data_IF_353101411914
#
_entry.id   IF_353101411914
#
_cell.length_a   1.000
_cell.length_b   1.000
_cell.length_c   1.000
_cell.angle_alpha   90.00
_cell.angle_beta   90.00
_cell.angle_gamma   90.00
#
_symmetry.space_group_name_H-M   'P 1'
#
loop_
_entity.id
_entity.type
_entity.pdbx_description
1 polymer ?
#
# COMPACT_ATOMS: atom_id res chain seq x y z
N UNK A 1 -32.18 17.04 -22.74
CA UNK A 1 -31.49 17.13 -23.56
C UNK A 1 -31.13 17.92 -24.84
N UNK A 2 -30.10 18.42 -25.00
CA UNK A 2 -29.99 19.14 -26.20
C UNK A 2 -28.94 17.92 -26.64
N UNK A 3 -29.35 17.21 -27.37
CA UNK A 3 -28.32 16.41 -27.99
C UNK A 3 -28.38 16.87 -29.44
N UNK A 4 -27.09 17.13 -29.88
CA UNK A 4 -26.11 17.15 -31.22
C UNK A 4 -25.57 18.43 -31.72
N UNK A 5 -24.32 18.04 -31.51
CA UNK A 5 -23.16 18.81 -32.43
C UNK A 5 -22.72 17.70 -33.07
N UNK A 6 -22.22 17.08 -33.85
CA UNK A 6 -21.20 16.56 -34.94
C UNK A 6 -20.28 16.84 -34.86
N UNK A 7 -19.26 16.65 -34.18
CA UNK A 7 -18.13 17.57 -33.99
C UNK A 7 -16.56 16.74 -34.78
N UNK A 8 -16.00 17.03 -35.34
CA UNK A 8 -15.21 16.63 -36.58
C UNK A 8 -13.85 16.18 -35.67
N UNK A 9 -13.37 15.08 -35.95
CA UNK A 9 -12.19 14.72 -35.64
C UNK A 9 -11.23 14.97 -34.80
N UNK A 10 -11.39 15.85 -34.21
CA UNK A 10 -10.10 15.98 -32.91
C UNK A 10 -10.94 16.06 -31.97
N UNK A 11 -11.69 16.21 -31.34
CA UNK A 11 -12.60 16.33 -30.21
C UNK A 11 -12.75 14.88 -29.16
N UNK A 12 -12.98 13.41 -30.50
CA UNK A 12 -13.48 12.57 -30.55
C UNK A 12 -11.87 11.50 -29.75
N UNK A 13 -10.71 12.21 -29.55
CA UNK A 13 -9.60 11.38 -29.33
C UNK A 13 -9.54 10.66 -28.17
N UNK A 14 -10.30 11.13 -27.12
CA UNK A 14 -10.09 10.59 -25.84
C UNK A 14 -10.96 9.22 -25.62
N UNK A 15 -11.67 8.95 -26.87
CA UNK A 15 -12.49 7.56 -27.22
C UNK A 15 -11.21 6.54 -26.79
N UNK A 16 -10.47 6.68 -27.90
CA UNK A 16 -9.28 5.80 -28.77
C UNK A 16 -8.29 5.91 -27.56
N UNK A 17 -7.98 6.75 -26.65
CA UNK A 17 -6.90 6.77 -25.57
C UNK A 17 -7.03 5.71 -24.31
N UNK A 18 -8.66 5.03 -24.55
CA UNK A 18 -9.21 4.22 -23.64
C UNK A 18 -8.73 2.38 -23.82
N UNK A 19 -8.44 2.07 -23.26
CA UNK A 19 -8.27 0.27 -22.85
C UNK A 19 -8.69 -0.43 -23.62
N UNK A 20 -10.22 -0.07 -23.83
CA UNK A 20 -11.23 -0.81 -24.45
C UNK A 20 -11.03 -0.65 -26.42
N UNK A 21 -10.40 0.41 -26.56
CA UNK A 21 -10.15 0.97 -27.77
C UNK A 21 -8.44 0.45 -28.17
N UNK A 22 -7.78 -0.16 -27.17
CA UNK A 22 -6.32 -0.47 -27.48
C UNK A 22 -5.91 -1.70 -28.79
N UNK A 23 -5.08 -0.97 -29.81
CA UNK A 23 -4.24 -1.94 -30.58
C UNK A 23 -5.74 -1.47 -31.82
N UNK A 24 -6.37 -0.98 -31.76
CA UNK A 24 -6.81 -1.01 -33.07
C UNK A 24 -6.08 -0.40 -34.40
N UNK A 25 -6.61 -0.85 -35.53
CA UNK A 25 -5.66 0.43 -36.44
C UNK A 25 -6.38 1.60 -37.05
N UNK A 26 -5.70 2.40 -37.73
CA UNK A 26 -5.75 3.60 -38.07
C UNK A 26 -7.58 3.87 -38.30
N UNK A 27 -7.98 3.02 -39.76
CA UNK A 27 -9.42 2.39 -39.99
C UNK A 27 -10.35 2.23 -39.38
N UNK A 28 -9.81 1.58 -38.09
CA UNK A 28 -10.99 0.72 -36.95
C UNK A 28 -11.26 1.89 -36.22
N UNK A 29 -9.94 2.86 -35.80
CA UNK A 29 -9.69 4.29 -34.59
C UNK A 29 -11.15 4.77 -35.52
N UNK A 30 -10.50 5.12 -36.76
CA UNK A 30 -11.48 6.28 -37.77
C UNK A 30 -13.36 5.40 -37.70
N UNK A 31 -13.10 4.32 -37.49
CA UNK A 31 -14.65 3.47 -37.90
C UNK A 31 -15.92 4.35 -36.39
N UNK A 32 -14.88 3.81 -35.13
CA UNK A 32 -15.70 4.02 -34.35
C UNK A 32 -15.66 5.23 -33.88
N UNK A 33 -14.65 6.73 -34.34
CA UNK A 33 -14.63 7.78 -33.86
C UNK A 33 -16.19 8.37 -34.66
N UNK A 34 -16.37 8.04 -36.23
CA UNK A 34 -17.16 8.12 -37.16
C UNK A 34 -18.73 7.75 -36.19
N UNK A 35 -18.67 6.88 -35.31
CA UNK A 35 -19.96 6.48 -34.45
C UNK A 35 -19.58 6.76 -32.97
N UNK A 36 -19.07 7.68 -33.05
CA UNK A 36 -19.38 7.84 -31.49
C UNK A 36 -19.71 9.35 -31.11
N UNK A 37 -20.31 9.85 -30.48
CA UNK A 37 -21.33 11.64 -30.21
C UNK A 37 -20.83 11.92 -29.01
N UNK A 38 -20.95 13.37 -28.65
CA UNK A 38 -20.71 14.05 -27.30
C UNK A 38 -21.87 14.44 -27.10
N UNK A 39 -21.63 14.47 -25.93
CA UNK A 39 -23.44 14.58 -24.66
C UNK A 39 -22.68 15.97 -23.56
N UNK A 40 -23.54 16.58 -23.04
CA UNK A 40 -23.19 18.07 -22.44
C UNK A 40 -24.26 17.68 -21.39
N UNK A 41 -23.20 17.95 -19.74
CA UNK A 41 -24.54 17.52 -18.99
C UNK A 41 -23.93 19.52 -18.16
N UNK A 42 -25.41 19.43 -17.47
CA UNK A 42 -25.37 20.82 -16.47
C UNK A 42 -24.52 20.14 -15.09
N UNK A 43 -24.20 20.76 -14.05
CA UNK A 43 -24.31 20.17 -13.01
C UNK A 43 -25.87 20.02 -12.48
N UNK A 44 -25.63 18.59 -11.69
CA UNK A 44 -26.75 17.86 -11.26
C UNK A 44 -28.13 16.90 -12.44
N UNK A 45 -27.45 17.37 -13.36
CA UNK A 45 -28.26 16.54 -14.89
C UNK A 45 -27.44 14.72 -14.55
N UNK A 46 -29.05 14.06 -14.56
CA UNK A 46 -28.92 12.68 -14.73
C UNK A 46 -28.37 12.46 -15.75
N UNK A 47 -27.53 11.46 -16.13
CA UNK A 47 -26.82 10.59 -16.84
C UNK A 47 -27.88 9.74 -17.68
N UNK A 48 -28.20 8.47 -16.40
CA UNK A 48 -28.87 7.03 -16.41
C UNK A 48 -29.16 7.05 -15.36
N UNK A 49 -30.93 6.23 -15.33
CA UNK A 49 -31.39 6.02 -13.75
C UNK A 49 -31.42 4.73 -14.10
N UNK A 50 -31.60 4.00 -12.57
CA UNK A 50 -32.34 2.32 -12.83
C UNK A 50 -33.60 2.25 -13.88
N UNK A 51 -33.24 1.31 -14.39
CA UNK A 51 -34.26 0.70 -15.42
C UNK A 51 -34.13 1.28 -16.85
N UNK A 52 -32.78 2.61 -16.79
CA UNK A 52 -33.00 2.46 -18.55
C UNK A 52 -31.80 1.70 -18.76
N UNK A 53 -31.91 1.41 -20.01
CA UNK A 53 -31.32 0.44 -20.76
C UNK A 53 -30.03 0.76 -21.02
N UNK A 54 -29.16 -0.14 -20.62
CA UNK A 54 -27.74 -0.09 -21.02
C UNK A 54 -27.22 -0.51 -21.91
N UNK A 55 -27.03 0.47 -22.93
CA UNK A 55 -26.74 0.11 -24.70
C UNK A 55 -25.54 1.02 -25.06
N UNK A 56 -25.35 1.95 -24.07
CA UNK A 56 -24.46 3.00 -24.34
C UNK A 56 -22.73 2.96 -23.03
N UNK A 57 -21.36 2.80 -24.14
CA UNK A 57 -20.58 3.46 -22.57
C UNK A 57 -20.22 4.99 -23.52
N UNK A 58 -20.19 5.31 -22.17
CA UNK A 58 -19.58 6.74 -21.86
C UNK A 58 -18.01 6.87 -21.17
N UNK A 59 -17.27 7.90 -22.18
CA UNK A 59 -15.99 8.32 -21.80
C UNK A 59 -16.23 9.90 -20.96
N UNK A 60 -15.32 10.00 -19.66
CA UNK A 60 -16.02 11.39 -19.46
C UNK A 60 -14.16 12.30 -19.94
N UNK A 61 -14.78 12.98 -20.62
CA UNK A 61 -13.52 13.98 -20.43
C UNK A 61 -13.65 15.08 -20.08
N UNK A 62 -14.45 15.92 -19.80
CA UNK A 62 -14.39 16.82 -18.75
C UNK A 62 -15.28 16.68 -17.31
N UNK A 63 -15.14 17.16 -16.47
CA UNK A 63 -16.37 17.45 -15.36
C UNK A 63 -15.87 15.90 -14.16
N UNK A 64 -16.87 15.76 -13.79
CA UNK A 64 -17.44 14.69 -12.44
C UNK A 64 -18.56 14.01 -12.39
N UNK A 65 -18.50 12.60 -12.53
CA UNK A 65 -20.19 12.04 -12.18
C UNK A 65 -19.69 11.48 -11.44
N UNK A 66 -20.94 10.97 -10.37
CA UNK A 66 -21.26 10.28 -9.37
C UNK A 66 -22.03 9.13 -9.54
N UNK A 67 -21.40 8.00 -9.55
CA UNK A 67 -22.82 6.79 -9.41
C UNK A 67 -22.85 6.62 -8.04
N UNK A 68 -24.60 6.53 -7.54
CA UNK A 68 -25.64 6.35 -6.59
C UNK A 68 -26.65 5.56 -6.41
N UNK A 69 -27.20 4.58 -5.43
CA UNK A 69 -28.56 4.03 -4.95
C UNK A 69 -28.85 5.01 -3.76
N UNK A 70 -30.30 5.38 -3.71
CA UNK A 70 -30.95 5.64 -2.80
C UNK A 70 -31.70 4.21 -1.87
N UNK A 71 -31.07 4.44 -0.57
CA UNK A 71 -31.31 3.48 0.30
C UNK A 71 -32.97 3.69 0.80
N UNK A 72 -33.28 3.15 1.69
CA UNK A 72 -34.84 2.71 1.81
C UNK A 72 -35.28 4.36 2.98
N UNK A 73 -34.40 4.96 3.50
CA UNK A 73 -34.28 5.55 4.76
C UNK A 73 -33.95 7.26 4.11
N UNK A 74 -34.31 7.07 2.87
CA UNK A 74 -34.31 8.25 2.02
C UNK A 74 -32.69 9.15 1.69
N UNK A 75 -31.90 8.00 2.48
CA UNK A 75 -30.32 9.12 1.91
C UNK A 75 -30.22 7.97 0.99
N UNK A 76 -28.47 8.95 0.32
CA UNK A 76 -27.97 8.13 -1.13
C UNK A 76 -26.65 7.65 -1.09
N UNK A 77 -26.19 6.43 -1.20
CA UNK A 77 -25.18 5.66 -0.93
C UNK A 77 -24.54 5.69 -2.29
N UNK A 78 -23.36 6.43 -2.35
CA UNK A 78 -22.73 6.87 -3.44
C UNK A 78 -21.34 5.43 -3.46
N UNK A 79 -21.62 5.05 -4.56
CA UNK A 79 -21.20 3.28 -4.93
C UNK A 79 -19.85 3.90 -5.81
N UNK A 80 -19.84 5.23 -6.44
CA UNK A 80 -18.63 5.49 -7.69
C UNK A 80 -18.41 6.72 -7.70
N UNK A 81 -17.30 7.57 -8.13
CA UNK A 81 -16.77 8.98 -8.74
C UNK A 81 -15.74 8.80 -10.20
N UNK A 82 -16.20 9.08 -11.00
CA UNK A 82 -15.66 9.18 -12.36
C UNK A 82 -14.89 10.67 -12.75
N UNK A 83 -13.68 10.62 -13.08
CA UNK A 83 -12.88 11.59 -13.27
C UNK A 83 -12.69 11.42 -15.23
N UNK A 84 -11.93 12.60 -15.34
CA UNK A 84 -11.90 12.59 -16.89
C UNK A 84 -10.40 11.34 -17.18
N UNK A 85 -11.24 11.00 -18.16
CA UNK A 85 -9.65 9.52 -18.67
C UNK A 85 -10.36 8.26 -18.39
N UNK A 86 -11.99 8.47 -17.76
CA UNK A 86 -12.81 7.27 -16.98
C UNK A 86 -13.45 6.81 -18.02
N UNK A 87 -14.24 5.31 -17.90
CA UNK A 87 -15.28 5.12 -18.86
C UNK A 87 -16.39 4.36 -17.64
N UNK A 88 -17.25 4.64 -18.01
CA UNK A 88 -18.67 4.80 -17.48
C UNK A 88 -19.61 3.95 -18.26
N UNK A 89 -20.81 3.28 -17.58
CA UNK A 89 -21.46 2.18 -18.10
C UNK A 89 -21.14 1.12 -17.67
N UNK A 90 -22.07 -0.08 -18.61
CA UNK A 90 -21.99 -1.27 -18.11
C UNK A 90 -21.28 -2.26 -19.55
N UNK A 91 -20.28 -3.36 -18.98
CA UNK A 91 -19.83 -3.60 -20.48
C UNK A 91 -20.37 -4.85 -20.97
N UNK A 92 -21.71 -5.20 -20.23
CA UNK A 92 -23.03 -5.79 -20.70
C UNK A 92 -23.55 -4.74 -21.84
N UNK A 93 -23.02 -3.80 -22.11
CA UNK A 93 -24.09 -2.60 -23.07
C UNK A 93 -24.11 -3.93 -24.43
N UNK A 94 -23.64 -4.56 -24.87
CA UNK A 94 -23.74 -5.03 -26.20
C UNK A 94 -25.59 -6.12 -26.09
N UNK A 95 -25.78 -6.60 -24.44
CA UNK A 95 -26.96 -7.18 -24.43
C UNK A 95 -28.10 -6.63 -23.62
N UNK A 96 -28.14 -5.30 -23.99
CA UNK A 96 -29.35 -4.79 -23.73
C UNK A 96 -29.40 -4.99 -22.18
N UNK A 97 -28.88 -4.86 -21.30
CA UNK A 97 -28.66 -4.76 -20.00
C UNK A 97 -29.32 -3.40 -18.93
N UNK A 98 -30.27 -3.10 -18.25
CA UNK A 98 -30.45 -2.00 -17.71
C UNK A 98 -29.39 -1.82 -16.36
N UNK A 99 -29.32 -0.86 -15.99
CA UNK A 99 -28.95 0.37 -15.07
C UNK A 99 -29.30 -0.30 -13.79
N UNK A 100 -28.50 -0.68 -12.71
CA UNK A 100 -29.29 -0.45 -11.29
C UNK A 100 -28.79 0.40 -10.48
N UNK A 101 -28.25 1.61 -10.89
CA UNK A 101 -27.67 2.89 -9.94
C UNK A 101 -28.31 3.76 -10.86
N UNK A 102 -28.20 5.28 -10.38
CA UNK A 102 -28.27 6.12 -10.45
C UNK A 102 -27.00 7.36 -11.27
N UNK A 103 -26.44 7.56 -12.73
CA UNK A 103 -25.12 8.44 -12.92
C UNK A 103 -25.86 10.07 -12.67
N UNK A 104 -25.27 10.48 -12.09
CA UNK A 104 -25.21 12.20 -11.78
C UNK A 104 -23.80 13.12 -12.12
N UNK A 105 -24.21 14.14 -12.89
CA UNK A 105 -22.95 15.16 -13.09
C UNK A 105 -23.23 15.81 -12.21
N UNK A 106 -21.72 15.77 -11.32
CA UNK A 106 -21.39 16.64 -10.10
C UNK A 106 -21.01 18.20 -10.44
N UNK A 107 -20.45 18.54 -11.40
CA UNK A 107 -20.32 19.31 -12.31
C UNK A 107 -20.78 19.44 -13.94
N UNK A 108 -20.15 20.69 -14.75
CA UNK A 108 -20.74 20.67 -15.50
C UNK A 108 -19.54 19.67 -16.45
N UNK A 109 -20.06 18.88 -17.61
CA UNK A 109 -19.66 17.61 -17.74
C UNK A 109 -19.59 17.29 -19.33
N UNK A 110 -18.88 17.05 -19.81
CA UNK A 110 -18.37 16.73 -21.06
C UNK A 110 -18.24 15.15 -21.57
N UNK A 111 -18.90 14.56 -22.30
CA UNK A 111 -19.07 12.72 -22.14
C UNK A 111 -18.84 12.43 -23.89
N UNK A 112 -17.88 11.33 -24.13
CA UNK A 112 -18.31 10.78 -25.29
C UNK A 112 -18.91 9.62 -25.62
N UNK A 113 -20.10 9.43 -26.30
CA UNK A 113 -20.78 8.45 -26.02
C UNK A 113 -20.44 7.63 -26.95
N UNK A 114 -20.29 6.44 -26.66
CA UNK A 114 -20.25 5.10 -28.08
C UNK A 114 -21.32 3.64 -27.50
N UNK A 115 -21.93 3.37 -28.84
CA UNK A 115 -22.18 3.95 -29.69
C UNK A 115 -22.81 5.30 -29.87
N UNK A 116 -22.98 5.86 -30.68
CA UNK A 116 -23.74 7.62 -30.79
C UNK A 116 -25.33 7.07 -30.53
N UNK A 117 -26.34 8.09 -29.89
CA UNK A 117 -27.42 7.79 -29.73
C UNK A 117 -28.45 7.31 -31.31
N UNK A 118 -28.81 6.61 -30.91
CA UNK A 118 -29.65 6.28 -32.17
C UNK A 118 -29.09 4.69 -32.82
N UNK A 119 -27.81 4.80 -32.56
CA UNK A 119 -26.82 3.39 -33.37
C UNK A 119 -26.98 2.33 -31.94
N UNK A 120 -26.83 1.45 -32.60
CA UNK A 120 -26.43 0.11 -32.14
C UNK A 120 -25.43 -0.59 -32.01
N UNK A 121 -24.62 -1.30 -31.02
CA UNK A 121 -23.63 -2.11 -31.44
C UNK A 121 -23.85 -3.36 -32.32
N UNK A 122 -25.11 -3.59 -32.31
CA UNK A 122 -25.03 -4.67 -33.46
C UNK A 122 -25.11 -4.21 -34.66
N UNK A 123 -25.78 -3.09 -34.79
CA UNK A 123 -25.43 -2.32 -36.31
C UNK A 123 -23.87 -2.15 -36.66
N UNK A 124 -23.28 -1.82 -35.54
CA UNK A 124 -21.77 -1.77 -35.97
C UNK A 124 -21.12 -3.16 -36.17
N UNK A 125 -21.56 -4.20 -35.25
CA UNK A 125 -21.13 -5.73 -35.61
C UNK A 125 -20.91 -5.79 -37.03
N UNK A 126 -22.73 -5.83 -37.25
CA UNK A 126 -22.75 -5.84 -38.67
C UNK A 126 -21.72 -5.47 -40.11
N UNK A 127 -21.31 -4.18 -39.59
CA UNK A 127 -20.61 -3.31 -40.55
C UNK A 127 -19.28 -3.57 -40.74
N UNK A 128 -18.30 -3.81 -38.95
CA UNK A 128 -17.50 -3.39 -38.63
C UNK A 128 -16.88 -4.65 -37.56
N UNK A 129 -17.53 -6.16 -38.34
CA UNK A 129 -17.41 -7.44 -36.76
C UNK A 129 -16.08 -7.75 -35.89
N UNK A 130 -14.68 -7.45 -37.09
CA UNK A 130 -13.47 -7.62 -36.16
C UNK A 130 -13.50 -6.50 -34.67
N UNK A 131 -13.89 -5.31 -35.36
CA UNK A 131 -13.40 -3.94 -34.41
C UNK A 131 -14.56 -4.53 -33.37
N UNK A 132 -15.77 -5.12 -33.36
CA UNK A 132 -16.33 -5.23 -32.39
C UNK A 132 -15.72 -6.51 -31.59
N UNK A 133 -15.62 -7.41 -32.47
CA UNK A 133 -15.00 -8.49 -31.45
C UNK A 133 -13.07 -8.03 -31.02
N UNK A 134 -12.86 -7.08 -31.19
CA UNK A 134 -11.67 -6.60 -30.49
C UNK A 134 -11.81 -5.65 -29.10
N UNK A 135 -13.26 -4.88 -29.42
CA UNK A 135 -13.69 -4.20 -28.24
C UNK A 135 -14.23 -5.39 -26.79
N UNK A 136 -14.97 -6.43 -27.59
CA UNK A 136 -14.78 -7.56 -26.58
C UNK A 136 -13.90 -7.51 -26.00
N UNK A 137 -13.03 -8.23 -26.65
CA UNK A 137 -11.60 -8.84 -25.81
C UNK A 137 -11.41 -7.98 -25.33
N UNK A 138 -10.91 -6.84 -25.83
CA UNK A 138 -10.16 -5.61 -24.73
C UNK A 138 -11.04 -5.44 -23.10
N UNK A 139 -12.65 -5.51 -23.44
CA UNK A 139 -13.74 -5.58 -22.36
C UNK A 139 -13.31 -6.59 -21.49
N UNK A 140 -13.19 -7.84 -21.64
CA UNK A 140 -12.93 -8.96 -21.27
C UNK A 140 -12.02 -8.93 -20.07
N UNK A 141 -10.65 -8.14 -21.02
CA UNK A 141 -9.45 -8.26 -20.25
C UNK A 141 -9.46 -7.28 -19.31
N UNK A 142 -9.93 -6.25 -19.64
CA UNK A 142 -10.11 -5.07 -18.51
C UNK A 142 -11.39 -5.91 -17.62
N UNK A 143 -12.22 -6.42 -17.48
CA UNK A 143 -12.88 -6.87 -16.44
C UNK A 143 -12.04 -8.14 -15.55
N UNK A 144 -11.41 -9.15 -16.14
CA UNK A 144 -10.89 -9.59 -15.61
C UNK A 144 -9.65 -9.15 -14.92
N UNK A 145 -8.79 -7.98 -15.37
CA UNK A 145 -8.00 -7.46 -14.41
C UNK A 145 -8.33 -6.49 -13.41
N UNK A 146 -9.42 -6.19 -13.18
CA UNK A 146 -10.33 -5.75 -12.27
C UNK A 146 -10.79 -6.66 -11.31
N UNK A 147 -11.09 -7.95 -11.85
CA UNK A 147 -11.35 -8.88 -10.66
C UNK A 147 -10.44 -9.78 -10.19
N UNK A 148 -8.91 -9.23 -10.80
CA UNK A 148 -8.18 -10.04 -10.01
C UNK A 148 -7.60 -8.99 -9.09
N UNK A 149 -7.80 -7.59 -9.15
CA UNK A 149 -7.27 -6.61 -8.38
C UNK A 149 -8.04 -6.23 -7.12
N UNK A 150 -9.50 -6.51 -7.67
CA UNK A 150 -10.47 -6.09 -6.40
C UNK A 150 -10.27 -7.86 -5.41
N UNK A 151 -10.12 -9.24 -6.15
CA UNK A 151 -9.71 -9.96 -5.41
C UNK A 151 -8.57 -10.11 -4.68
N UNK A 152 -7.36 -9.41 -5.02
CA UNK A 152 -6.31 -9.42 -4.23
C UNK A 152 -7.00 -8.46 -3.04
N UNK A 153 -6.95 -7.36 -3.16
CA UNK A 153 -7.32 -6.06 -2.24
C UNK A 153 -8.70 -6.83 -1.05
N UNK A 154 -9.26 -7.68 -1.41
CA UNK A 154 -10.58 -8.28 -0.64
C UNK A 154 -9.83 -9.66 0.28
N UNK A 155 -8.52 -10.59 -0.18
CA UNK A 155 -8.35 -11.43 0.63
C UNK A 155 -7.11 -10.58 1.18
N UNK A 156 -6.23 -9.67 0.61
CA UNK A 156 -5.59 -9.19 2.25
C UNK A 156 -6.15 -8.54 3.23
N UNK A 157 -7.46 -8.24 3.07
CA UNK A 157 -8.26 -7.62 3.93
C UNK A 157 -8.60 -8.76 4.91
N UNK A 158 -8.65 -9.79 4.57
CA UNK A 158 -9.75 -10.76 5.21
C UNK A 158 -9.14 -10.98 6.67
N UNK A 159 -10.00 -11.01 7.54
CA UNK A 159 -9.24 -11.29 9.01
C UNK A 159 -8.56 -12.18 9.23
N UNK A 160 -8.89 -13.56 9.11
CA UNK A 160 -8.34 -14.51 8.76
C UNK A 160 -6.75 -14.34 7.90
N UNK A 161 -6.54 -14.18 7.22
CA UNK A 161 -5.41 -13.49 5.91
C UNK A 161 -4.08 -12.70 7.42
N UNK A 162 -4.92 -11.33 7.48
CA UNK A 162 -4.39 -10.75 8.51
C UNK A 162 -3.45 -11.68 9.70
N UNK A 163 -4.76 -12.17 10.20
CA UNK A 163 -4.19 -12.96 11.87
C UNK A 163 -2.89 -14.01 11.59
N UNK A 164 -3.53 -14.52 10.17
CA UNK A 164 -1.80 -15.64 9.39
C UNK A 164 -0.71 -14.95 9.28
N UNK A 165 -0.92 -13.48 8.33
CA UNK A 165 -0.01 -12.73 8.37
C UNK A 165 1.31 -12.23 9.75
N UNK A 166 0.17 -12.38 10.45
CA UNK A 166 0.10 -11.73 12.15
C UNK A 166 1.16 -12.44 12.68
N UNK A 167 0.82 -13.91 12.74
CA UNK A 167 1.14 -15.07 13.25
C UNK A 167 3.00 -15.90 12.69
N UNK A 168 2.67 -15.10 11.48
CA UNK A 168 3.66 -15.68 10.56
C UNK A 168 5.00 -14.61 11.14
N UNK A 169 4.93 -13.63 11.09
CA UNK A 169 5.56 -12.17 10.91
C UNK A 169 5.92 -11.35 12.23
N UNK A 170 4.91 -11.10 13.23
CA UNK A 170 5.16 -10.75 14.34
C UNK A 170 5.20 -11.87 15.70
N UNK A 171 5.94 -11.28 16.39
CA UNK A 171 6.58 -11.68 17.86
C UNK A 171 5.36 -11.77 18.98
N UNK A 172 4.34 -12.78 19.28
CA UNK A 172 3.27 -12.95 20.05
C UNK A 172 3.86 -12.30 21.42
N UNK A 173 5.06 -12.27 22.31
CA UNK A 173 5.35 -11.40 23.50
C UNK A 173 5.25 -10.28 23.20
N UNK A 174 5.90 -9.29 22.24
CA UNK A 174 6.19 -8.04 22.20
C UNK A 174 5.26 -7.56 20.98
N UNK A 175 4.79 -7.85 20.12
CA UNK A 175 4.47 -7.38 18.89
C UNK A 175 5.10 -6.94 18.17
N UNK A 176 6.52 -7.35 18.08
CA UNK A 176 8.17 -6.90 17.06
C UNK A 176 7.68 -7.85 15.84
N UNK A 177 8.25 -7.57 14.93
CA UNK A 177 8.43 -7.75 13.75
C UNK A 177 9.31 -9.20 13.96
N UNK A 178 9.22 -10.21 13.38
CA UNK A 178 10.34 -11.29 12.98
C UNK A 178 11.29 -11.16 12.44
N UNK A 179 12.48 -11.18 12.07
CA UNK A 179 13.37 -11.01 10.80
C UNK A 179 13.09 -12.12 9.47
N UNK A 180 12.26 -12.68 9.77
CA UNK A 180 11.67 -13.53 8.83
C UNK A 180 10.84 -12.54 8.08
N UNK A 181 9.92 -11.71 8.62
CA UNK A 181 9.62 -10.41 7.76
C UNK A 181 10.50 -9.73 6.89
N UNK A 182 11.29 -9.62 7.40
CA UNK A 182 12.49 -8.31 6.54
C UNK A 182 12.98 -9.73 5.18
N UNK A 183 13.51 -10.79 5.75
CA UNK A 183 13.67 -11.91 4.65
C UNK A 183 12.88 -11.87 3.66
N UNK A 184 11.84 -12.30 3.79
CA UNK A 184 10.99 -12.57 2.90
C UNK A 184 10.48 -11.09 2.11
N UNK A 185 10.56 -10.37 2.51
CA UNK A 185 9.74 -8.95 1.96
C UNK A 185 10.56 -7.81 1.84
N UNK A 186 11.98 -7.79 1.99
CA UNK A 186 13.04 -7.53 1.30
C UNK A 186 13.08 -6.41 -0.02
N UNK A 187 12.21 -7.14 -0.56
CA UNK A 187 12.58 -6.63 -2.07
C UNK A 187 11.64 -5.46 -2.35
N UNK A 188 10.17 -5.61 -1.45
CA UNK A 188 9.07 -5.18 -1.54
C UNK A 188 9.90 -3.81 -1.18
N UNK A 189 10.20 -3.78 0.74
CA UNK A 189 10.30 -2.69 1.25
C UNK A 189 11.05 -2.19 1.59
N UNK A 190 12.08 -2.32 0.91
CA UNK A 190 13.84 -1.53 0.81
C UNK A 190 13.66 -0.61 0.00
N UNK A 191 14.05 0.51 0.35
CA UNK A 191 13.68 1.93 -0.10
C UNK A 191 14.99 3.07 0.39
N UNK A 192 15.56 3.09 -0.73
CA UNK A 192 17.06 4.13 -0.17
C UNK A 192 16.92 5.15 0.47
N UNK A 193 17.64 5.87 0.81
CA UNK A 193 18.60 5.00 2.08
C UNK A 193 17.75 4.66 3.18
N UNK A 194 18.18 3.34 3.25
CA UNK A 194 17.88 2.55 4.93
C UNK A 194 18.44 2.83 5.91
N UNK A 195 18.28 3.13 6.83
CA UNK A 195 18.91 3.09 8.35
C UNK A 195 18.30 1.35 8.72
N UNK A 196 19.52 0.62 9.24
CA UNK A 196 19.49 -0.37 10.22
C UNK A 196 19.87 0.02 11.57
N UNK A 197 19.23 -0.11 12.58
CA UNK A 197 19.58 0.41 13.70
C UNK A 197 19.38 -0.94 14.77
N UNK A 198 20.61 -1.57 15.37
CA UNK A 198 20.36 -3.16 16.20
C UNK A 198 20.83 -2.50 17.41
N UNK A 199 19.78 -3.23 18.39
CA UNK A 199 20.02 -3.35 19.90
C UNK A 199 19.86 -4.51 20.36
N UNK A 200 20.77 -4.78 21.01
CA UNK A 200 21.37 -5.51 22.30
C UNK A 200 21.18 -5.10 23.57
N UNK A 201 20.20 -5.73 24.78
CA UNK A 201 20.62 -5.39 25.94
C UNK A 201 21.62 -5.54 26.68
N UNK A 202 22.97 -5.12 27.73
CA UNK A 202 23.75 -5.72 28.13
C UNK A 202 23.13 -6.41 29.55
N UNK A 203 24.19 -7.54 30.09
CA UNK A 203 23.61 -8.16 31.08
C UNK A 203 22.13 -9.20 31.43
N UNK A 204 21.44 -9.20 29.92
CA UNK A 204 20.17 -9.29 30.31
C UNK A 204 20.28 -10.57 30.87
N UNK A 205 20.95 -11.49 30.93
CA UNK A 205 20.84 -13.04 31.56
C UNK A 205 20.87 -12.71 33.06
N UNK A 206 21.31 -12.49 33.69
CA UNK A 206 21.88 -11.60 35.05
C UNK A 206 19.85 -11.06 35.39
N UNK A 207 19.42 -10.53 34.70
CA UNK A 207 17.61 -10.18 35.07
C UNK A 207 16.90 -11.72 34.82
N UNK A 208 17.35 -12.50 34.39
CA UNK A 208 16.70 -13.64 33.73
C UNK A 208 16.81 -14.75 35.19
N UNK A 209 18.06 -15.05 35.30
CA UNK A 209 18.86 -16.14 36.10
C UNK A 209 18.28 -15.54 37.42
N UNK A 210 18.27 -14.16 37.84
CA UNK A 210 18.11 -13.95 39.59
C UNK A 210 16.54 -13.64 39.31
N UNK A 211 15.62 -13.13 38.88
CA UNK A 211 14.37 -13.12 38.55
C UNK A 211 13.28 -13.99 37.93
N UNK A 212 13.80 -14.76 37.14
CA UNK A 212 13.10 -15.54 36.38
C UNK A 212 12.60 -15.20 34.86
N UNK A 213 12.14 -15.93 33.89
CA UNK A 213 11.82 -15.61 32.73
C UNK A 213 10.56 -14.64 32.60
N UNK A 214 10.07 -14.12 33.41
CA UNK A 214 9.21 -13.23 33.51
C UNK A 214 9.08 -12.29 33.57
N UNK A 215 10.32 -11.51 34.56
CA UNK A 215 10.87 -10.51 34.26
C UNK A 215 11.81 -10.24 33.06
N UNK A 216 12.16 -11.13 32.32
CA UNK A 216 12.61 -10.81 30.71
C UNK A 216 11.68 -10.74 30.12
N UNK A 217 10.42 -11.28 29.72
CA UNK A 217 9.33 -11.09 29.16
C UNK A 217 8.85 -9.85 29.44
N UNK A 218 8.28 -9.24 30.56
CA UNK A 218 8.10 -7.84 30.98
C UNK A 218 9.18 -6.35 30.74
N UNK A 219 10.81 -7.21 30.69
CA UNK A 219 11.83 -6.12 30.53
C UNK A 219 11.31 -5.89 28.35
N UNK A 220 11.29 -6.97 27.70
CA UNK A 220 11.25 -7.13 26.49
C UNK A 220 10.36 -6.24 25.99
N UNK A 221 9.15 -6.55 26.51
CA UNK A 221 7.99 -5.72 26.74
C UNK A 221 7.94 -3.83 26.30
N UNK A 222 8.84 -3.81 27.84
CA UNK A 222 9.14 -2.03 28.06
C UNK A 222 10.04 -1.54 26.70
N UNK A 223 11.34 -2.94 26.02
CA UNK A 223 12.30 -2.14 25.29
C UNK A 223 11.40 -1.97 24.27
N UNK A 224 10.38 -3.42 23.54
CA UNK A 224 9.63 -3.51 22.50
C UNK A 224 8.77 -1.47 22.42
N UNK A 225 8.14 -1.25 23.29
CA UNK A 225 7.23 0.27 23.65
C UNK A 225 8.24 0.94 23.23
N UNK A 226 9.29 1.06 23.67
CA UNK A 226 10.29 2.22 22.67
C UNK A 226 10.43 2.22 21.44
N UNK A 227 11.08 0.99 20.98
CA UNK A 227 11.11 0.77 19.55
C UNK A 227 10.21 0.94 18.50
N UNK A 228 8.94 0.72 18.91
CA UNK A 228 7.52 0.61 18.61
C UNK A 228 6.92 2.19 17.85
N UNK A 229 7.69 3.15 19.13
CA UNK A 229 7.23 4.86 19.15
C UNK A 229 8.16 5.51 17.88
N UNK A 230 9.02 5.05 17.58
CA UNK A 230 9.69 5.25 16.44
C UNK A 230 9.22 5.26 14.92
N UNK A 231 8.42 3.91 14.24
CA UNK A 231 7.60 4.13 13.26
C UNK A 231 6.68 4.67 13.24
N UNK A 232 6.02 4.49 14.18
CA UNK A 232 4.27 5.12 14.22
C UNK A 232 4.73 6.77 13.91
N UNK A 233 5.66 7.17 14.84
CA UNK A 233 6.01 8.92 14.52
C UNK A 233 6.80 8.98 13.09
N UNK A 234 7.43 7.94 12.53
CA UNK A 234 7.93 8.56 11.55
C UNK A 234 6.70 8.30 9.75
N UNK A 235 5.52 8.01 10.73
CA UNK A 235 5.13 6.86 9.25
C UNK A 235 5.60 6.02 8.40
N UNK A 236 6.91 5.13 8.89
CA UNK A 236 7.15 4.23 8.20
C UNK A 236 8.46 3.60 8.78
N UNK A 237 9.04 2.56 8.31
CA UNK A 237 9.68 1.68 8.94
C UNK A 237 9.07 0.54 9.67
N UNK A 238 10.09 -0.32 10.67
CA UNK A 238 9.43 -1.88 11.55
C UNK A 238 10.68 -1.36 12.39
N UNK A 239 9.62 -1.99 13.63
CA UNK A 239 9.93 -2.52 14.73
C UNK A 239 10.64 -4.04 14.98
N UNK A 240 11.44 -4.71 14.87
CA UNK A 240 12.10 -5.54 14.73
C UNK A 240 12.70 -6.58 16.13
N UNK A 241 12.31 -7.63 16.30
CA UNK A 241 12.99 -8.77 17.17
C UNK A 241 13.84 -9.76 15.75
N UNK A 242 15.16 -10.44 16.68
CA UNK A 242 15.59 -10.81 15.96
C UNK A 242 15.52 -12.72 17.08
N UNK A 243 16.52 -12.79 17.51
CA UNK A 243 16.57 -13.72 18.48
C UNK A 243 16.74 -13.66 19.61
N UNK A 244 16.47 -14.36 20.34
CA UNK A 244 16.35 -13.80 22.37
C UNK A 244 15.77 -12.31 22.45
N UNK A 245 17.11 -11.70 22.67
CA UNK A 245 16.89 -10.48 23.56
C UNK A 245 17.28 -9.16 22.33
N UNK A 246 17.72 -9.46 21.54
CA UNK A 246 18.56 -8.76 20.14
C UNK A 246 16.86 -8.32 19.57
N UNK A 247 16.94 -6.99 19.33
CA UNK A 247 16.01 -6.10 18.66
C UNK A 247 16.87 -4.71 17.46
N UNK A 248 15.37 -4.36 17.03
CA UNK A 248 16.71 -3.20 16.20
C UNK A 248 14.99 -2.13 15.61
N UNK A 249 15.60 -1.54 14.45
CA UNK A 249 14.95 -0.84 13.51
C UNK A 249 15.52 -1.22 12.28
N UNK A 250 14.12 -0.92 11.06
CA UNK A 250 14.54 -0.74 10.33
C UNK A 250 13.66 0.40 9.22
N UNK A 251 14.23 1.51 8.81
CA UNK A 251 13.75 2.98 8.76
C UNK A 251 13.99 3.17 7.18
N UNK A 252 13.59 3.18 6.05
CA UNK A 252 13.08 3.69 5.13
C UNK A 252 13.70 5.18 4.41
N UNK A 253 14.44 5.73 3.69
CA UNK A 253 14.56 6.99 3.39
C UNK A 253 15.32 7.81 4.76
N UNK A 254 15.73 7.10 5.23
CA UNK A 254 16.48 7.58 7.16
C UNK A 254 18.11 8.18 6.34
N UNK A 255 18.63 9.08 6.38
CA UNK A 255 20.15 9.47 6.09
C UNK A 255 20.86 9.35 7.38
N UNK A 256 21.96 9.51 7.46
CA UNK A 256 23.24 9.59 8.41
C UNK A 256 22.75 9.93 9.59
N UNK A 257 22.63 11.32 9.42
CA UNK A 257 22.14 12.07 10.64
C UNK A 257 21.08 11.88 11.69
N UNK A 258 20.26 11.46 10.69
CA UNK A 258 18.61 10.56 11.44
C UNK A 258 19.22 9.64 11.91
N UNK A 259 19.94 8.74 11.53
CA UNK A 259 19.97 7.14 11.94
C UNK A 259 20.96 7.35 13.56
N UNK A 260 22.01 8.44 13.12
CA UNK A 260 22.71 8.66 14.41
C UNK A 260 21.56 9.12 15.88
N UNK A 261 21.13 10.10 15.11
CA UNK A 261 19.87 10.31 16.42
C UNK A 261 18.79 9.73 17.03
N UNK A 262 18.55 8.60 16.27
CA UNK A 262 17.71 7.75 16.72
C UNK A 262 18.19 6.52 17.55
N UNK A 263 19.53 6.42 16.74
CA UNK A 263 20.20 5.18 17.73
C UNK A 263 20.96 5.96 19.11
N UNK A 264 21.38 6.94 19.26
CA UNK A 264 21.56 7.60 20.42
C UNK A 264 20.13 7.97 21.16
N UNK A 265 19.29 8.07 20.44
CA UNK A 265 17.17 8.34 21.65
C UNK A 265 17.35 6.83 22.20
N UNK A 266 17.81 5.89 21.43
CA UNK A 266 17.41 4.75 21.94
C UNK A 266 17.86 3.91 22.74
N UNK A 267 19.56 4.13 22.50
CA UNK A 267 20.17 3.93 23.75
C UNK A 267 19.95 4.89 25.01
N UNK A 268 19.55 6.61 24.56
CA UNK A 268 18.73 6.98 26.17
C UNK A 268 17.78 6.32 26.71
N UNK A 269 17.11 6.06 26.04
CA UNK A 269 15.96 5.38 26.64
C UNK A 269 15.80 4.05 27.12
N UNK A 270 16.54 3.14 26.42
CA UNK A 270 16.80 2.26 27.38
C UNK A 270 17.72 2.57 28.62
N UNK A 271 18.49 3.27 28.99
CA UNK A 271 19.28 3.82 29.90
C UNK A 271 18.14 4.28 31.01
N UNK A 272 17.02 4.74 30.53
CA UNK A 272 16.42 5.98 31.48
C UNK A 272 15.29 4.90 31.71
N UNK A 273 14.96 3.70 31.26
CA UNK A 273 14.08 2.42 32.14
C UNK A 273 14.29 2.52 33.73
N UNK A 274 13.03 2.29 34.22
CA UNK A 274 12.96 1.81 36.04
C UNK A 274 14.00 1.05 35.94
N UNK A 275 14.91 1.21 37.13
CA UNK A 275 15.89 -0.08 37.40
C UNK A 275 14.95 -1.46 38.33
N UNK A 276 14.98 -2.51 38.00
CA UNK A 276 14.31 -3.38 39.13
C UNK A 276 14.98 -3.99 39.84
N UNK A 277 14.20 -4.05 40.98
CA UNK A 277 15.14 -4.36 42.49
C UNK A 277 15.43 -6.64 41.87
N UNK A 278 16.81 -6.13 42.43
CA UNK A 278 16.80 -8.07 42.43
C UNK A 278 17.11 -7.90 43.90
N UNK A 279 15.90 -8.58 44.61
CA UNK A 279 15.92 -9.04 45.77
C UNK A 279 16.71 -10.75 45.70
N UNK A 280 18.09 -10.43 46.15
CA UNK A 280 18.87 -11.66 46.77
C UNK A 280 18.60 -12.33 48.30
N UNK A 281 18.06 -13.21 48.23
CA UNK A 281 17.99 -14.35 49.49
C UNK A 281 19.50 -14.20 50.46
N UNK A 282 20.52 -13.20 49.93
CA UNK A 282 21.60 -13.29 50.76
C UNK A 282 22.34 -11.24 50.80
N UNK A 283 20.81 -10.92 50.97
CA UNK A 283 21.17 -9.59 52.01
C UNK A 283 21.65 -8.58 51.44
N UNK A 284 22.26 -8.39 50.02
CA UNK A 284 23.03 -7.40 48.68
C UNK A 284 21.64 -7.27 48.54
N UNK A 285 20.37 -5.75 48.78
CA UNK A 285 19.59 -5.13 47.39
C UNK A 285 20.80 -4.96 46.42
N UNK A 286 20.61 -4.99 45.47
CA UNK A 286 21.33 -4.80 44.06
C UNK A 286 19.75 -4.36 42.96
N UNK A 287 20.09 -3.26 42.71
CA UNK A 287 19.14 -2.95 41.22
C UNK A 287 19.86 -3.12 39.97
N UNK A 288 18.99 -4.14 38.94
CA UNK A 288 19.51 -4.29 37.99
C UNK A 288 19.34 -3.12 36.78
N UNK A 289 20.16 -2.19 35.82
CA UNK A 289 20.03 -0.85 35.47
C UNK A 289 19.78 -1.36 34.06
N UNK A 290 19.40 -0.96 33.26
CA UNK A 290 19.14 -1.42 31.37
C UNK A 290 20.76 -0.54 31.19
N UNK A 291 21.29 -1.20 29.87
CA UNK A 291 22.03 -0.60 29.68
C UNK A 291 22.02 -1.45 28.55
N UNK A 292 22.59 -1.04 27.18
CA UNK A 292 22.68 -1.96 25.88
C UNK A 292 23.51 -0.96 24.77
N UNK A 293 23.88 -2.21 24.06
CA UNK A 293 24.91 -1.80 22.82
C UNK A 293 23.60 -1.72 21.64
N UNK A 294 24.34 -0.66 21.10
CA UNK A 294 23.49 -0.51 19.77
C UNK A 294 24.25 -0.60 18.32
N UNK A 295 24.53 -0.85 17.54
CA UNK A 295 25.16 -0.91 16.21
C UNK A 295 24.09 -0.13 15.50
N UNK A 296 24.40 0.96 14.11
CA UNK A 296 23.64 0.82 13.35
C UNK A 296 24.40 1.51 11.94
N UNK A 297 23.93 1.20 10.75
CA UNK A 297 24.16 1.28 9.35
C UNK A 297 23.21 2.24 8.44
N UNK A 298 24.06 2.52 7.36
CA UNK A 298 23.31 2.99 6.22
C UNK A 298 23.25 1.95 5.20
N UNK A 299 22.41 1.64 4.20
CA UNK A 299 22.20 1.09 3.04
C UNK A 299 21.97 2.10 1.98
N UNK A 300 22.23 1.45 0.89
CA UNK A 300 23.76 1.14 0.26
C UNK A 300 25.00 2.23 0.27
N UNK A 301 24.95 2.60 1.32
CA UNK A 301 25.96 3.99 1.59
C UNK A 301 27.38 3.26 2.11
N UNK A 302 26.97 2.32 3.36
CA UNK A 302 27.47 1.58 4.14
C UNK A 302 28.00 0.00 3.54
N UNK A 303 27.24 -0.24 2.80
CA UNK A 303 27.72 -1.58 1.75
C UNK A 303 26.34 -1.75 1.29
N UNK A 304 26.49 -1.94 -0.61
CA UNK A 304 25.58 -1.84 -1.46
C UNK A 304 24.82 -3.39 -1.37
N UNK A 305 25.63 -4.27 -0.86
CA UNK A 305 24.77 -5.59 -0.84
C UNK A 305 23.98 -5.85 0.35
N UNK A 306 22.75 -5.72 0.29
CA UNK A 306 21.50 -5.84 1.55
C UNK A 306 22.36 -6.94 2.62
N UNK A 307 22.39 -7.93 2.13
CA UNK A 307 22.52 -9.36 3.08
C UNK A 307 24.34 -9.17 3.54
N UNK A 308 25.21 -8.44 3.34
CA UNK A 308 26.51 -8.21 3.82
C UNK A 308 26.49 -6.83 4.44
N UNK A 309 25.57 -5.91 4.07
CA UNK A 309 25.29 -4.90 4.97
C UNK A 309 24.67 -5.60 6.43
N UNK A 310 23.66 -6.11 6.13
CA UNK A 310 23.08 -7.19 7.47
C UNK A 310 23.88 -7.79 8.30
N UNK A 311 24.36 -8.43 7.61
CA UNK A 311 25.35 -9.52 8.72
C UNK A 311 26.10 -8.67 9.24
N UNK A 312 26.87 -7.44 8.51
CA UNK A 312 28.50 -6.83 8.61
C UNK A 312 27.46 -5.71 10.30
N UNK A 313 26.36 -5.26 10.06
CA UNK A 313 25.84 -4.73 11.14
C UNK A 313 25.40 -5.30 12.46
N UNK A 314 25.26 -6.66 12.28
CA UNK A 314 24.73 -6.98 13.03
C UNK A 314 26.02 -8.10 13.87
N UNK A 315 26.65 -8.54 12.67
CA UNK A 315 28.34 -9.14 13.70
C UNK A 315 28.93 -7.91 14.86
N UNK A 316 28.76 -5.97 13.98
CA UNK A 316 29.34 -5.14 14.99
C UNK A 316 28.77 -5.03 15.93
N UNK A 317 27.09 -5.03 16.08
CA UNK A 317 26.35 -5.27 17.25
C UNK A 317 27.09 -6.55 18.49
N UNK A 318 27.22 -7.46 18.05
CA UNK A 318 27.65 -8.72 18.62
C UNK A 318 29.27 -8.60 19.43
N UNK A 319 29.83 -8.25 18.73
CA UNK A 319 31.19 -7.73 18.80
C UNK A 319 31.57 -6.56 19.79
N UNK A 320 30.26 -5.40 19.94
CA UNK A 320 30.10 -4.49 20.72
C UNK A 320 30.00 -5.02 22.14
N UNK A 321 29.28 -5.74 22.24
CA UNK A 321 27.95 -6.32 23.28
C UNK A 321 29.52 -7.13 23.60
N UNK A 322 30.08 -8.06 23.15
CA UNK A 322 30.92 -9.15 23.88
C UNK A 322 32.23 -8.37 24.26
N UNK A 323 32.47 -6.80 23.90
CA UNK A 323 33.74 -5.98 24.44
C UNK A 323 33.53 -5.34 25.65
N UNK A 324 31.92 -5.96 26.23
CA UNK A 324 31.68 -4.88 27.59
C UNK A 324 30.52 -3.92 27.26
N UNK A 325 29.87 -3.47 25.85
CA UNK A 325 28.86 -3.39 25.68
C UNK A 325 28.34 -1.78 26.38
N UNK A 326 27.61 -1.20 26.38
CA UNK A 326 27.04 0.33 27.17
C UNK A 326 27.64 0.72 25.97
N UNK A 327 27.34 0.75 24.71
CA UNK A 327 27.83 2.12 23.68
C UNK A 327 27.45 1.84 22.17
N UNK A 328 27.09 2.97 21.65
CA UNK A 328 27.00 3.23 20.09
C UNK A 328 28.15 2.94 19.17
N UNK A 329 27.82 1.91 18.19
CA UNK A 329 28.72 1.86 17.06
C UNK A 329 28.31 2.39 15.82
N UNK A 330 28.99 2.73 14.62
CA UNK A 330 28.32 2.53 13.14
C UNK A 330 28.97 1.70 12.17
N UNK A 331 28.57 1.03 11.70
CA UNK A 331 28.71 -0.12 10.64
C UNK A 331 29.29 0.97 9.17
N UNK A 332 30.85 1.04 9.18
CA UNK A 332 31.04 1.41 7.76
C UNK A 332 31.23 0.76 6.59
N UNK A 333 31.06 -0.35 6.26
CA UNK A 333 31.42 -0.98 5.44
C UNK A 333 32.93 -2.24 6.05
N UNK A 334 33.12 -2.84 5.36
CA UNK A 334 34.76 -3.63 5.20
C UNK A 334 35.66 -2.31 4.45
N UNK A 335 36.85 -1.87 4.91
CA UNK A 335 37.59 -1.47 3.87
C UNK A 335 37.85 -2.31 2.52
N UNK A 336 37.65 -1.90 1.47
CA UNK A 336 38.20 -2.58 0.34
C UNK A 336 39.84 -3.21 0.38
#
# INVERSE_FOLDING_TARGET
METNILLKGNDLSTITKSDLFANLLPDEEKSVIDRAGIITLQKGAILFSPGDKAEHLYFLREGLIRIFTPLEDGREEEIARFAPGDTIGDFDFARGGEYDAHAQAMEDSTLVIFPAEGLTIDDFAREMPRVVARIFLNSAAMVTARIKSTRKLSMENMPWVMELHRKAYEDPGTGLWKRTFIDDEINRILKDPVALILLKPDRFKILVDTLGHDAGDKAMIQIAAILKTIPRRLGRGWALRFTGNETGLFINKCGAEQAESLAQFLFEKLAALPPVSLDSTHGQNSDFRFSGSVAWGIWPLDNEHWPSFFDGTYKLLMDTWKAGGNRIVRYQGAPE
#
